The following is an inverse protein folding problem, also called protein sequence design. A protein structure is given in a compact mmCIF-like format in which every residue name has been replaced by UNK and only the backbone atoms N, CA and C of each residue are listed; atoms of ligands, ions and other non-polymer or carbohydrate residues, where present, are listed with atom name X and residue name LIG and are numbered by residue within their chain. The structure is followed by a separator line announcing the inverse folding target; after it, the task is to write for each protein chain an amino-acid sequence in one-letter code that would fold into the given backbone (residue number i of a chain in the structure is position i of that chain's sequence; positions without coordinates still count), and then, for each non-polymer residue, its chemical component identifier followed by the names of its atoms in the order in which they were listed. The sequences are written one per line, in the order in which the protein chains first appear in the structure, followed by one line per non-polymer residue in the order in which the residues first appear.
data_IF_680525020940
#
_entry.id   IF_680525020940
#
_cell.length_a   1.000
_cell.length_b   1.000
_cell.length_c   1.000
_cell.angle_alpha   90.00
_cell.angle_beta   90.00
_cell.angle_gamma   90.00
#
_symmetry.space_group_name_H-M   'P 1'
#
loop_
_entity.id
_entity.type
_entity.pdbx_description
1 polymer ?
#
# COMPACT_ATOMS: atom_id res chain seq x y z
N UNK A 1 14.88 53.09 27.07
CA UNK A 1 13.65 52.47 26.57
C UNK A 1 12.71 52.07 27.78
N UNK A 2 11.69 52.95 26.83
CA UNK A 2 10.44 52.96 27.94
C UNK A 2 9.70 51.88 28.12
N UNK A 3 9.34 51.30 29.64
CA UNK A 3 8.30 50.23 29.84
C UNK A 3 7.06 49.87 28.68
N UNK A 4 6.63 51.12 28.37
CA UNK A 4 5.75 50.78 27.17
C UNK A 4 6.49 49.94 26.02
N UNK A 5 7.57 50.21 25.61
CA UNK A 5 8.13 49.81 24.58
C UNK A 5 8.74 48.00 24.73
N UNK A 6 9.16 47.69 26.05
CA UNK A 6 8.71 46.34 26.46
C UNK A 6 7.81 45.21 26.56
N UNK A 7 6.80 46.00 27.36
CA UNK A 7 5.27 45.74 27.00
C UNK A 7 4.90 45.34 25.86
N UNK A 8 5.20 46.01 24.60
CA UNK A 8 4.10 46.03 23.59
C UNK A 8 5.38 44.68 22.80
N UNK A 9 6.59 44.76 22.92
CA UNK A 9 7.35 43.44 22.50
C UNK A 9 7.13 42.21 22.94
N UNK A 10 6.73 42.06 24.02
CA UNK A 10 6.29 40.84 24.81
C UNK A 10 4.71 40.33 24.46
N UNK A 11 4.04 41.37 24.16
CA UNK A 11 2.67 40.95 23.66
C UNK A 11 2.92 40.70 21.90
N UNK A 12 3.78 41.06 21.45
CA UNK A 12 3.58 40.84 20.18
C UNK A 12 4.63 39.04 20.02
N UNK A 13 5.56 38.71 20.62
CA UNK A 13 6.23 37.61 20.95
C UNK A 13 5.37 37.02 21.24
N UNK A 14 4.19 36.97 22.60
CA UNK A 14 3.45 35.90 22.72
C UNK A 14 2.13 35.44 21.51
N UNK A 15 2.20 36.51 20.67
CA UNK A 15 0.69 36.49 19.67
C UNK A 15 1.67 35.03 18.75
N UNK A 16 3.11 36.01 18.19
CA UNK A 16 3.95 34.67 17.47
C UNK A 16 3.97 33.45 18.12
N UNK A 17 4.36 33.24 19.04
CA UNK A 17 4.35 31.91 19.83
C UNK A 17 2.93 31.07 19.66
N UNK A 18 1.83 32.06 20.05
CA UNK A 18 0.46 31.43 20.00
C UNK A 18 0.18 30.97 18.58
N UNK A 19 0.75 31.59 17.45
CA UNK A 19 0.15 31.16 16.26
C UNK A 19 1.69 30.16 15.50
N UNK A 20 2.33 30.11 15.97
CA UNK A 20 3.43 29.51 16.01
C UNK A 20 3.34 27.95 16.45
N UNK A 21 3.16 27.68 17.52
CA UNK A 21 2.15 26.57 18.31
C UNK A 21 1.01 25.85 17.94
N UNK A 22 0.25 26.92 17.69
CA UNK A 22 -1.02 25.89 16.55
C UNK A 22 -1.08 25.88 15.19
N UNK A 23 0.24 26.56 14.25
CA UNK A 23 0.83 26.14 13.29
C UNK A 23 1.40 24.76 13.12
N UNK A 24 2.58 24.76 14.29
CA UNK A 24 3.46 23.56 14.38
C UNK A 24 2.23 22.25 14.30
N UNK A 25 1.26 22.21 15.40
CA UNK A 25 0.94 21.00 15.45
C UNK A 25 -0.73 20.60 14.34
N UNK A 26 -1.26 22.05 13.98
CA UNK A 26 -1.80 21.59 12.36
C UNK A 26 -0.94 21.16 11.65
N UNK A 27 0.38 21.72 11.17
CA UNK A 27 1.10 20.64 10.27
C UNK A 27 0.97 19.16 10.45
N UNK A 28 1.88 19.11 12.15
CA UNK A 28 2.10 17.57 12.43
C UNK A 28 0.92 16.92 12.14
N UNK A 29 -0.31 17.27 12.46
CA UNK A 29 -1.72 16.70 12.25
C UNK A 29 -2.22 16.42 11.39
N UNK A 30 -1.48 17.10 10.36
CA UNK A 30 -1.85 16.62 8.42
C UNK A 30 -0.54 15.56 7.88
N UNK A 31 0.39 15.39 8.47
CA UNK A 31 1.54 14.34 8.28
C UNK A 31 1.01 13.51 8.61
N UNK A 32 0.56 13.26 9.85
CA UNK A 32 -0.12 11.82 10.39
C UNK A 32 -1.05 11.42 9.72
N UNK A 33 -2.21 12.06 9.55
CA UNK A 33 -3.50 11.92 8.70
C UNK A 33 -3.40 11.70 6.76
N UNK A 34 -1.94 11.98 6.75
CA UNK A 34 -1.59 12.39 5.10
C UNK A 34 -1.23 10.18 4.97
N UNK A 35 0.31 10.13 6.21
CA UNK A 35 0.35 8.77 6.24
C UNK A 35 -0.56 7.71 6.92
N UNK A 36 -1.47 7.64 7.21
CA UNK A 36 -2.36 6.90 7.81
C UNK A 36 -3.30 6.67 6.36
N UNK A 37 -3.63 7.65 5.63
CA UNK A 37 -4.32 7.26 3.94
C UNK A 37 -3.10 6.64 3.25
N UNK A 38 -1.91 7.00 3.64
CA UNK A 38 -1.17 6.07 2.41
C UNK A 38 -1.09 5.02 3.12
N UNK A 39 -1.05 4.56 4.22
CA UNK A 39 -1.05 3.14 4.68
C UNK A 39 -2.27 2.52 4.61
N UNK A 40 -3.87 3.33 4.95
CA UNK A 40 -4.83 2.60 4.39
C UNK A 40 -5.13 2.34 3.04
N UNK A 41 -4.74 2.90 1.67
CA UNK A 41 -4.39 2.75 1.07
C UNK A 41 -3.79 1.60 0.21
N UNK A 42 -2.52 1.31 1.03
CA UNK A 42 -1.68 0.35 0.96
C UNK A 42 -2.38 -0.95 1.06
N UNK A 43 -2.59 -0.87 2.82
CA UNK A 43 -3.55 -2.07 2.67
C UNK A 43 -4.74 -3.09 1.92
N UNK A 44 -5.39 -1.57 1.64
CA UNK A 44 -6.45 -2.13 0.24
C UNK A 44 -6.04 -2.27 -1.09
N UNK A 45 -5.26 -2.46 -1.38
CA UNK A 45 -4.88 -2.96 -2.60
C UNK A 45 -4.00 -4.35 -2.59
N UNK A 46 -3.16 -4.44 -1.52
CA UNK A 46 -3.01 -5.56 -0.55
C UNK A 46 -4.35 -6.65 -0.70
N UNK A 47 -5.49 -6.21 -0.35
CA UNK A 47 -6.47 -6.88 -0.23
C UNK A 47 -7.28 -6.81 -1.37
N UNK A 48 -7.25 -6.03 -2.36
CA UNK A 48 -7.92 -6.24 -3.67
C UNK A 48 -7.07 -7.31 -4.30
N UNK A 49 -5.75 -7.26 -4.41
CA UNK A 49 -4.85 -8.13 -4.88
C UNK A 49 -5.10 -9.75 -3.88
N UNK A 50 -5.18 -9.86 -3.13
CA UNK A 50 -5.82 -11.26 -2.45
C UNK A 50 -7.16 -11.26 -2.83
N UNK A 51 -7.85 -10.79 -2.98
CA UNK A 51 -9.57 -11.11 -3.25
C UNK A 51 -9.54 -11.68 -4.65
N UNK A 52 -8.73 -10.97 -5.69
CA UNK A 52 -8.37 -11.20 -7.32
C UNK A 52 -7.86 -12.42 -7.60
N UNK A 53 -6.97 -12.74 -6.41
CA UNK A 53 -5.90 -14.28 -6.49
C UNK A 53 -6.92 -15.19 -5.97
N UNK A 54 -7.57 -15.09 -4.95
CA UNK A 54 -7.98 -16.53 -4.58
C UNK A 54 -9.64 -16.39 -5.56
N UNK A 55 -10.65 -15.51 -6.22
CA UNK A 55 -11.16 -15.32 -7.39
C UNK A 55 -10.90 -15.90 -8.68
N UNK A 56 -9.49 -16.03 -8.74
CA UNK A 56 -8.71 -16.34 -10.12
C UNK A 56 -8.71 -18.12 -9.54
N UNK A 57 -8.19 -18.44 -8.70
CA UNK A 57 -8.12 -19.44 -8.27
C UNK A 57 -9.64 -20.48 -8.37
N UNK A 58 -10.61 -19.74 -7.83
CA UNK A 58 -11.72 -20.57 -8.04
C UNK A 58 -12.13 -20.70 -9.46
N UNK A 59 -12.19 -19.58 -10.28
CA UNK A 59 -12.25 -19.76 -11.76
C UNK A 59 -11.25 -20.90 -12.54
N UNK A 60 -9.69 -20.83 -11.82
CA UNK A 60 -9.46 -22.07 -12.32
C UNK A 60 -9.11 -23.54 -11.85
N UNK A 61 -9.99 -23.56 -11.01
CA UNK A 61 -10.59 -25.05 -10.26
C UNK A 61 -11.66 -25.45 -11.19
N UNK A 62 -12.44 -24.14 -11.37
CA UNK A 62 -13.99 -24.54 -12.42
C UNK A 62 -13.71 -24.91 -14.19
N UNK A 63 -12.12 -24.43 -14.44
CA UNK A 63 -11.55 -24.13 -15.91
C UNK A 63 -11.71 -23.04 -16.79
N UNK A 64 -12.17 -21.72 -16.05
CA UNK A 64 -12.46 -21.05 -16.49
C UNK A 64 -11.63 -19.89 -16.78
N UNK A 65 -10.44 -20.38 -17.40
CA UNK A 65 -9.45 -19.60 -17.61
C UNK A 65 -9.38 -18.18 -17.89
N UNK A 66 -10.72 -17.49 -18.91
CA UNK A 66 -10.88 -16.58 -19.17
C UNK A 66 -11.41 -15.33 -17.97
N UNK A 67 -11.82 -16.15 -17.52
CA UNK A 67 -12.10 -15.09 -15.98
C UNK A 67 -11.47 -15.38 -14.73
N UNK A 68 -10.88 -16.69 -15.12
CA UNK A 68 -9.34 -16.12 -14.46
C UNK A 68 -7.91 -15.21 -15.21
N UNK A 69 -7.61 -15.28 -15.76
CA UNK A 69 -7.32 -14.40 -16.33
C UNK A 69 -7.41 -12.54 -16.46
N UNK A 70 -8.86 -12.35 -15.77
CA UNK A 70 -9.03 -11.66 -15.47
C UNK A 70 -9.05 -10.96 -14.36
N UNK A 71 -9.09 -11.92 -13.14
CA UNK A 71 -8.97 -11.65 -11.99
C UNK A 71 -7.47 -11.41 -11.81
N UNK A 72 -6.68 -12.51 -12.80
CA UNK A 72 -5.38 -12.47 -12.35
C UNK A 72 -4.64 -11.05 -12.86
N UNK A 73 -5.34 -10.27 -14.12
CA UNK A 73 -4.75 -9.00 -14.24
C UNK A 73 -5.21 -8.00 -13.39
N UNK A 74 -6.52 -8.04 -12.52
CA UNK A 74 -7.06 -7.24 -11.94
C UNK A 74 -6.11 -7.05 -10.74
N UNK A 75 -5.63 -8.02 -10.01
CA UNK A 75 -4.07 -8.79 -9.07
C UNK A 75 -2.85 -8.36 -9.44
N UNK A 76 -2.72 -8.08 -10.29
CA UNK A 76 -1.65 -7.96 -10.79
C UNK A 76 -1.26 -6.40 -10.86
N UNK A 77 -2.63 -5.80 -11.58
CA UNK A 77 -2.04 -4.01 -11.60
C UNK A 77 -2.40 -3.69 -9.90
N UNK A 78 -3.18 -4.13 -9.36
CA UNK A 78 -2.85 -3.98 -7.61
C UNK A 78 -2.04 -3.87 -6.42
N UNK A 79 -0.93 -4.76 -7.47
CA UNK A 79 0.56 -5.22 -6.98
C UNK A 79 1.70 -4.31 -7.05
N UNK A 80 0.79 -4.27 -8.57
CA UNK A 80 2.26 -3.52 -9.19
C UNK A 80 1.83 -1.86 -8.71
N UNK A 81 1.19 -1.27 -8.41
CA UNK A 81 0.55 0.04 -7.94
C UNK A 81 1.15 -0.08 -6.03
N UNK A 82 0.89 -0.91 -5.36
CA UNK A 82 1.73 -1.74 -4.02
C UNK A 82 2.88 -1.31 -4.01
N UNK A 83 3.60 -2.06 -5.11
CA UNK A 83 5.27 -2.25 -5.28
C UNK A 83 5.96 -1.04 -5.19
N UNK A 84 5.04 -0.11 -6.41
CA UNK A 84 5.41 1.13 -6.57
C UNK A 84 5.61 2.69 -5.16
N UNK A 85 4.46 2.68 -5.18
CA UNK A 85 3.73 3.30 -4.15
C UNK A 85 5.33 2.77 -2.20
N UNK A 86 5.36 1.56 -1.89
CA UNK A 86 6.79 1.25 -1.15
C UNK A 86 7.70 1.87 -1.52
N UNK A 87 8.06 1.34 -3.00
CA UNK A 87 9.28 1.87 -3.21
C UNK A 87 9.25 3.21 -3.02
N UNK A 88 8.53 4.29 -3.58
CA UNK A 88 8.26 5.69 -3.37
C UNK A 88 8.28 6.11 -1.84
N UNK A 89 7.80 5.21 -1.31
CA UNK A 89 8.08 5.42 0.25
C UNK A 89 9.22 5.28 1.29
N UNK A 90 10.30 4.37 0.25
CA UNK A 90 11.40 3.92 0.83
C UNK A 90 11.40 2.61 1.45
N UNK A 91 10.28 2.10 1.53
CA UNK A 91 9.98 0.33 1.92
C UNK A 91 10.45 -0.44 0.79
N UNK A 92 11.99 -0.66 0.76
CA UNK A 92 12.05 -1.35 -0.09
C UNK A 92 12.06 -3.02 -0.11
N UNK A 93 12.35 -3.17 1.48
CA UNK A 93 12.24 -5.18 1.37
C UNK A 93 10.46 -5.10 1.29
N UNK A 94 9.58 -4.13 2.01
CA UNK A 94 8.00 -4.84 1.49
C UNK A 94 8.30 -4.87 0.20
N UNK A 95 8.26 -3.64 -0.70
CA UNK A 95 8.28 -3.94 -2.01
C UNK A 95 8.78 -4.98 -2.52
N UNK A 96 10.00 -5.23 -2.12
CA UNK A 96 10.17 -6.77 -2.55
C UNK A 96 9.43 -7.93 -2.66
N UNK A 97 9.02 -8.05 -1.34
CA UNK A 97 8.26 -8.79 -0.87
C UNK A 97 6.83 -8.63 -1.90
N UNK A 98 6.25 -8.01 -2.31
CA UNK A 98 5.16 -7.24 -3.27
C UNK A 98 5.55 -7.41 -4.38
N UNK A 99 6.93 -7.47 -4.99
CA UNK A 99 6.78 -7.90 -6.35
C UNK A 99 7.47 -9.34 -6.42
N UNK A 100 7.57 -10.56 -5.30
CA UNK A 100 7.52 -11.81 -5.47
C UNK A 100 6.23 -12.19 -5.85
N UNK A 101 5.28 -11.77 -5.40
CA UNK A 101 4.17 -12.03 -5.57
C UNK A 101 3.48 -11.59 -6.62
N UNK A 102 4.12 -10.14 -7.23
CA UNK A 102 3.52 -9.73 -8.45
C UNK A 102 3.97 -10.37 -9.46
N UNK A 103 5.42 -11.19 -9.35
CA UNK A 103 5.97 -12.40 -10.45
C UNK A 103 5.30 -13.46 -10.46
N UNK A 104 4.69 -14.07 -9.53
CA UNK A 104 4.40 -15.37 -9.31
C UNK A 104 3.01 -14.97 -10.31
N UNK A 105 2.05 -13.93 -10.19
CA UNK A 105 0.78 -13.83 -10.71
C UNK A 105 1.10 -13.60 -11.92
N UNK A 106 1.99 -13.06 -12.49
CA UNK A 106 2.54 -12.85 -13.94
C UNK A 106 2.67 -13.66 -14.22
N UNK A 107 3.10 -15.26 -13.68
CA UNK A 107 3.63 -16.32 -14.69
C UNK A 107 2.23 -17.18 -14.55
N UNK A 108 1.47 -17.12 -12.99
CA UNK A 108 -0.15 -17.56 -13.46
C UNK A 108 -0.95 -17.02 -14.49
N UNK A 109 -1.01 -15.73 -14.70
CA UNK A 109 -1.55 -14.92 -15.88
C UNK A 109 -0.80 -15.79 -16.98
N UNK A 110 -0.04 -15.50 -17.38
CA UNK A 110 0.91 -16.69 -18.40
C UNK A 110 -0.16 -17.84 -19.10
N UNK A 111 0.66 -18.97 -17.71
CA UNK A 111 0.08 -20.20 -17.82
C UNK A 111 -1.70 -20.17 -18.24
N UNK A 112 -2.26 -19.09 -17.58
CA UNK A 112 -4.05 -19.45 -17.71
C UNK A 112 -4.25 -18.91 -18.85
N UNK A 113 -3.42 -18.09 -19.80
CA UNK A 113 -3.62 -17.79 -20.83
C UNK A 113 -3.03 -19.19 -22.06
N UNK A 114 -2.23 -20.22 -22.02
CA UNK A 114 -2.02 -21.04 -22.47
C UNK A 114 -3.23 -22.18 -22.02
N UNK A 115 -4.22 -22.08 -21.20
CA UNK A 115 -4.94 -23.24 -20.92
C UNK A 115 -3.92 -24.28 -19.80
N UNK A 116 -3.21 -23.69 -19.57
CA UNK A 116 -1.85 -24.35 -18.52
C UNK A 116 -2.93 -24.80 -16.76
N UNK A 117 -2.51 -25.58 -16.43
CA UNK A 117 -3.68 -26.34 -15.12
C UNK A 117 -2.42 -26.14 -14.23
N UNK A 118 -1.20 -25.65 -14.17
CA UNK A 118 0.20 -24.99 -13.26
C UNK A 118 -0.37 -23.55 -13.22
N UNK A 119 -1.13 -22.81 -13.83
CA UNK A 119 -1.95 -21.37 -13.16
C UNK A 119 -2.39 -21.58 -12.02
N UNK A 120 -3.29 -22.70 -11.44
CA UNK A 120 -3.83 -22.70 -10.26
C UNK A 120 -2.59 -23.07 -8.89
N UNK A 121 -1.40 -23.67 -9.10
CA UNK A 121 -0.80 -23.82 -8.35
C UNK A 121 0.05 -23.00 -8.53
N UNK A 122 0.48 -21.98 -8.92
CA UNK A 122 1.09 -20.76 -9.41
C UNK A 122 0.55 -19.58 -8.99
N UNK A 123 -1.01 -19.40 -8.95
CA UNK A 123 -1.88 -18.64 -8.16
C UNK A 123 -1.93 -18.83 -6.64
N UNK A 124 -1.67 -19.61 -6.46
CA UNK A 124 -1.39 -20.45 -4.82
C UNK A 124 -0.42 -19.83 -4.38
N UNK A 125 1.01 -19.66 -5.01
CA UNK A 125 2.13 -19.76 -4.57
C UNK A 125 2.30 -17.87 -4.00
N UNK A 126 1.48 -17.21 -5.24
CA UNK A 126 0.99 -16.29 -5.34
C UNK A 126 0.57 -15.79 -3.71
N UNK A 127 -0.51 -15.86 -3.63
CA UNK A 127 -1.43 -15.67 -2.64
C UNK A 127 -0.35 -16.23 -0.96
N UNK A 128 0.12 -17.61 -1.17
CA UNK A 128 1.81 -17.18 0.06
C UNK A 128 2.56 -16.60 0.28
N UNK A 129 3.18 -16.10 -1.11
CA UNK A 129 3.72 -14.92 -1.22
C UNK A 129 3.58 -13.69 -0.63
N UNK A 130 2.29 -13.03 -0.67
CA UNK A 130 1.67 -12.24 -0.65
C UNK A 130 1.29 -12.13 0.84
N UNK A 131 0.77 -13.23 1.58
CA UNK A 131 0.37 -13.59 3.04
C UNK A 131 1.53 -13.72 3.77
N UNK A 132 2.60 -14.01 3.36
CA UNK A 132 4.47 -13.53 4.17
C UNK A 132 4.75 -12.19 3.85
N UNK A 133 4.36 -11.45 2.65
CA UNK A 133 4.89 -10.18 2.74
C UNK A 133 3.99 -9.16 3.75
N UNK A 134 3.03 -9.54 4.05
CA UNK A 134 1.83 -8.48 4.48
C UNK A 134 1.51 -9.33 6.18
N UNK A 135 1.82 -10.11 6.65
CA UNK A 135 1.99 -10.73 8.10
C UNK A 135 3.27 -10.35 8.82
N UNK A 136 4.39 -10.13 7.52
CA UNK A 136 5.78 -9.86 8.08
C UNK A 136 5.96 -8.16 8.05
N UNK A 137 5.18 -7.38 8.33
CA UNK A 137 4.79 -5.91 8.49
C UNK A 137 3.85 -5.74 10.03
N UNK A 138 5.63 -5.87 10.38
CA UNK A 138 4.83 -5.36 12.17
C UNK A 138 4.25 -4.58 12.37
N UNK A 139 2.65 -4.29 12.68
CA UNK A 139 2.06 -3.53 13.54
C UNK A 139 3.22 -2.97 14.53
N UNK A 140 3.28 -1.82 14.57
CA UNK A 140 4.62 -0.79 14.97
C UNK A 140 3.76 -0.42 16.15
#
# INVERSE_FOLDING_TARGET
MTTTMKLGLGAVLAVVVALGSGWLWGSSGRWDAEAAVRDAHLRLRVADARGALASARVDLFELNYGQASRHLQVAKDALQDASQRLEADGRRPEAEAVRGALTKTVEAQQLAASVNTASNERAAEALRELDRASGASPAK
#
